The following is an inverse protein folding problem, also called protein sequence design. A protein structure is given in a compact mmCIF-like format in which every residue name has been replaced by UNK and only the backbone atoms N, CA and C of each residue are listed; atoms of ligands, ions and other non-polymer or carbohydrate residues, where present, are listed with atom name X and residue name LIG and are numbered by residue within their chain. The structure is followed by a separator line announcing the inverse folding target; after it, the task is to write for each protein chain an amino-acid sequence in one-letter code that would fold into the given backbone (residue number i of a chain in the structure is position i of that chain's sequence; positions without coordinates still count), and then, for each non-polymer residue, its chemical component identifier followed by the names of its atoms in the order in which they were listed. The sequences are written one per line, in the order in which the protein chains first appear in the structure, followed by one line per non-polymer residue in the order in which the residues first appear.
data_IF_564164224828
#
_entry.id   IF_564164224828
#
_cell.length_a   1.000
_cell.length_b   1.000
_cell.length_c   1.000
_cell.angle_alpha   90.00
_cell.angle_beta   90.00
_cell.angle_gamma   90.00
#
_symmetry.space_group_name_H-M   'P 1'
#
loop_
_entity.id
_entity.type
_entity.pdbx_description
1 polymer ?
#
# COMPACT_ATOMS: atom_id res chain seq x y z
N UNK A 1 -45.41 29.09 -36.91
CA UNK A 1 -44.17 28.76 -36.99
C UNK A 1 -42.81 28.39 -36.14
N UNK A 2 -43.13 27.27 -35.45
CA UNK A 2 -41.77 27.37 -34.04
C UNK A 2 -40.56 27.58 -35.14
N UNK A 3 -39.81 28.25 -34.26
CA UNK A 3 -38.21 28.09 -33.99
C UNK A 3 -37.74 27.47 -32.94
N UNK A 4 -36.91 26.44 -33.57
CA UNK A 4 -36.33 25.52 -32.44
C UNK A 4 -34.52 25.20 -32.51
N UNK A 5 -34.53 26.26 -31.24
CA UNK A 5 -32.36 27.02 -31.80
C UNK A 5 -32.07 25.34 -31.00
N UNK A 6 -31.49 24.78 -31.83
CA UNK A 6 -30.34 23.60 -31.28
C UNK A 6 -29.27 23.95 -31.13
N UNK A 7 -29.26 24.24 -29.93
CA UNK A 7 -27.99 24.23 -29.68
C UNK A 7 -26.75 22.98 -29.25
N UNK A 8 -26.13 23.40 -30.18
CA UNK A 8 -25.26 21.97 -30.38
C UNK A 8 -23.64 22.50 -29.82
N UNK A 9 -23.46 21.83 -28.89
CA UNK A 9 -21.91 22.49 -27.86
C UNK A 9 -21.08 21.75 -28.61
N UNK A 10 -20.19 22.60 -29.36
CA UNK A 10 -19.22 22.49 -30.18
C UNK A 10 -18.09 22.06 -29.01
N UNK A 11 -17.99 21.26 -28.54
CA UNK A 11 -16.78 21.00 -27.74
C UNK A 11 -15.88 20.17 -27.62
N UNK A 12 -15.36 20.35 -28.63
CA UNK A 12 -13.80 19.27 -29.80
C UNK A 12 -12.85 20.25 -30.19
N UNK A 13 -12.10 20.78 -29.30
CA UNK A 13 -10.77 22.00 -29.72
C UNK A 13 -9.86 22.03 -28.62
N UNK A 14 -9.21 21.00 -28.84
CA UNK A 14 -7.69 20.72 -27.89
C UNK A 14 -7.25 21.15 -26.74
N UNK A 15 -7.00 20.02 -26.88
CA UNK A 15 -5.37 20.15 -25.81
C UNK A 15 -4.43 19.42 -26.58
N UNK A 16 -3.72 19.74 -26.81
CA UNK A 16 -2.30 19.39 -27.24
C UNK A 16 -1.02 18.78 -26.17
N UNK A 17 -0.54 17.76 -26.85
CA UNK A 17 0.79 17.74 -26.14
C UNK A 17 1.19 17.64 -24.82
N UNK A 18 1.83 16.16 -24.79
CA UNK A 18 3.21 15.95 -24.15
C UNK A 18 3.15 14.16 -23.56
N UNK A 19 3.45 13.49 -24.23
CA UNK A 19 4.15 11.77 -23.64
C UNK A 19 3.53 10.96 -24.27
N UNK A 20 4.25 10.07 -25.40
CA UNK A 20 4.27 8.97 -25.50
C UNK A 20 2.87 8.24 -25.05
N UNK A 21 1.76 8.14 -26.69
CA UNK A 21 0.42 7.79 -26.09
C UNK A 21 0.79 5.93 -25.61
N UNK A 22 0.47 5.50 -24.19
CA UNK A 22 0.95 4.47 -24.05
C UNK A 22 -0.01 2.94 -25.17
N UNK A 23 0.60 2.62 -25.64
CA UNK A 23 0.10 1.45 -26.29
C UNK A 23 -0.08 0.55 -25.10
N UNK A 24 -1.82 -0.02 -25.19
CA UNK A 24 -2.48 -0.60 -24.56
C UNK A 24 -1.87 -2.22 -25.01
N UNK A 25 -0.86 -2.32 -23.78
CA UNK A 25 -0.49 -3.84 -24.53
C UNK A 25 -0.32 -5.08 -23.35
N UNK A 26 -1.37 -5.64 -23.06
CA UNK A 26 -1.32 -7.04 -22.35
C UNK A 26 -1.78 -8.44 -23.05
N UNK A 27 -1.28 -9.16 -22.46
CA UNK A 27 -1.65 -10.43 -23.30
C UNK A 27 -2.72 -11.13 -22.68
N UNK A 28 -3.85 -11.70 -23.18
CA UNK A 28 -4.86 -12.13 -22.67
C UNK A 28 -4.97 -14.23 -23.14
N UNK A 29 -4.93 -14.63 -21.91
CA UNK A 29 -4.92 -15.95 -22.12
C UNK A 29 -6.05 -16.52 -21.94
N UNK A 30 -7.10 -17.57 -22.63
CA UNK A 30 -7.95 -18.14 -22.41
C UNK A 30 -8.46 -19.67 -21.21
N UNK A 31 -6.79 -19.64 -20.33
CA UNK A 31 -7.52 -20.54 -19.48
C UNK A 31 -6.05 -20.22 -18.72
N UNK A 32 -6.01 -21.10 -17.28
CA UNK A 32 -5.38 -20.55 -16.56
C UNK A 32 -3.96 -21.01 -16.61
N UNK A 33 -3.47 -22.04 -17.40
CA UNK A 33 -2.35 -22.59 -17.75
C UNK A 33 -1.49 -21.89 -19.31
N UNK A 34 -2.41 -21.11 -19.56
CA UNK A 34 -1.65 -20.40 -20.66
C UNK A 34 -0.91 -19.58 -20.41
N UNK A 35 0.65 -19.42 -20.52
CA UNK A 35 1.70 -18.82 -20.10
C UNK A 35 2.94 -18.74 -21.42
N UNK A 36 2.13 -19.11 -22.58
CA UNK A 36 2.82 -19.25 -23.89
C UNK A 36 2.57 -17.45 -24.25
N UNK A 37 3.64 -16.77 -23.94
CA UNK A 37 3.48 -15.41 -24.32
C UNK A 37 3.63 -15.22 -25.85
N UNK A 38 4.31 -16.19 -26.46
CA UNK A 38 4.69 -16.64 -28.19
C UNK A 38 3.36 -15.97 -28.92
N UNK A 39 2.19 -16.29 -28.50
CA UNK A 39 0.76 -16.78 -29.19
C UNK A 39 0.30 -15.11 -30.07
N UNK A 40 0.79 -14.98 -30.97
CA UNK A 40 0.71 -13.19 -31.35
C UNK A 40 -0.85 -13.20 -30.67
N UNK A 41 -1.79 -13.57 -31.28
CA UNK A 41 -3.47 -13.61 -31.19
C UNK A 41 -3.80 -13.35 -29.45
N UNK A 42 -3.18 -13.27 -28.90
CA UNK A 42 -3.42 -13.10 -27.55
C UNK A 42 -3.05 -12.21 -27.09
N UNK A 43 -2.13 -11.32 -27.81
CA UNK A 43 -1.83 -9.79 -27.21
C UNK A 43 -2.88 -8.80 -28.23
N UNK A 44 -3.22 -7.72 -26.91
CA UNK A 44 -4.08 -6.87 -27.09
C UNK A 44 -5.55 -7.20 -27.47
N UNK A 45 -6.12 -8.88 -27.02
CA UNK A 45 -7.27 -9.29 -27.46
C UNK A 45 -8.04 -8.93 -25.93
N UNK A 46 -9.42 -8.32 -26.25
CA UNK A 46 -9.97 -7.58 -25.10
C UNK A 46 -10.52 -9.22 -24.17
N UNK A 47 -10.11 -8.54 -22.65
CA UNK A 47 -10.91 -9.64 -22.12
C UNK A 47 -11.88 -10.30 -22.33
N UNK A 48 -12.63 -11.30 -22.09
CA UNK A 48 -13.78 -11.70 -21.24
C UNK A 48 -13.98 -11.99 -19.98
N UNK A 49 -15.26 -12.59 -19.50
CA UNK A 49 -15.19 -13.04 -18.16
C UNK A 49 -14.72 -14.31 -17.92
N UNK A 50 -13.78 -14.51 -16.83
CA UNK A 50 -12.57 -15.36 -16.36
C UNK A 50 -11.71 -15.74 -16.96
N UNK A 51 -11.14 -14.60 -17.78
CA UNK A 51 -9.78 -14.84 -18.70
C UNK A 51 -9.19 -14.36 -17.66
N UNK A 52 -7.63 -14.65 -17.97
CA UNK A 52 -5.97 -14.55 -17.53
C UNK A 52 -5.47 -13.15 -18.26
N UNK A 53 -4.91 -12.44 -17.52
CA UNK A 53 -4.33 -11.01 -18.12
C UNK A 53 -2.70 -11.24 -17.50
N UNK A 54 -1.79 -10.83 -18.74
CA UNK A 54 -0.74 -10.67 -18.12
C UNK A 54 0.16 -9.43 -18.75
N UNK A 55 -0.11 -8.26 -17.71
CA UNK A 55 0.98 -6.66 -18.71
C UNK A 55 2.50 -7.46 -18.34
N UNK A 56 3.56 -7.96 -19.50
CA UNK A 56 4.65 -8.33 -19.18
C UNK A 56 5.17 -7.83 -20.62
N UNK A 57 6.95 -7.94 -21.05
CA UNK A 57 7.52 -8.23 -22.13
C UNK A 57 7.17 -9.16 -23.08
N UNK A 58 6.53 -9.07 -23.95
CA UNK A 58 6.84 -10.09 -25.16
C UNK A 58 8.30 -10.36 -25.41
N UNK A 59 8.92 -10.99 -26.03
CA UNK A 59 10.58 -11.27 -26.22
C UNK A 59 11.17 -10.78 -26.97
N UNK A 60 12.42 -10.01 -26.29
CA UNK A 60 13.35 -9.46 -26.39
C UNK A 60 12.85 -8.14 -27.48
N UNK A 61 13.55 -6.81 -26.33
CA UNK A 61 13.50 -5.68 -26.56
C UNK A 61 12.12 -5.14 -26.38
N UNK A 62 11.98 -4.48 -25.06
CA UNK A 62 11.04 -3.67 -24.88
C UNK A 62 9.73 -3.11 -25.56
N UNK A 63 8.49 -3.72 -24.96
CA UNK A 63 7.45 -3.08 -25.12
C UNK A 63 6.43 -2.45 -24.36
N UNK A 64 6.10 -0.96 -23.64
CA UNK A 64 5.05 -0.61 -22.75
C UNK A 64 4.01 -1.47 -22.62
N UNK A 65 3.81 -2.26 -21.57
CA UNK A 65 3.07 -3.33 -21.31
C UNK A 65 2.42 -2.43 -20.15
N UNK A 66 1.74 -1.83 -20.74
CA UNK A 66 0.80 -0.77 -19.64
C UNK A 66 -0.34 -1.27 -20.21
N UNK A 67 -1.70 -0.74 -19.39
CA UNK A 67 -3.08 -0.81 -19.66
C UNK A 67 -3.63 0.47 -18.89
N UNK A 68 -4.74 0.90 -19.08
CA UNK A 68 -5.85 2.15 -17.99
C UNK A 68 -6.84 1.15 -18.78
N UNK A 69 -7.51 1.27 -17.66
CA UNK A 69 -9.06 0.46 -17.41
C UNK A 69 -10.11 1.65 -17.40
N UNK A 70 -10.82 1.63 -18.16
CA UNK A 70 -11.83 2.43 -17.94
C UNK A 70 -13.08 1.66 -17.72
N UNK A 71 -13.17 0.62 -18.12
CA UNK A 71 -14.46 0.08 -17.77
C UNK A 71 -14.66 -0.95 -17.13
N UNK A 72 -15.60 -2.06 -17.23
CA UNK A 72 -15.70 -3.43 -16.11
C UNK A 72 -15.62 -4.34 -16.47
N UNK A 73 -14.12 -4.87 -16.30
CA UNK A 73 -13.45 -6.57 -16.06
C UNK A 73 -13.29 -7.29 -14.74
N UNK A 74 -13.75 -8.76 -15.25
CA UNK A 74 -14.40 -10.04 -14.62
C UNK A 74 -13.32 -10.44 -15.01
N UNK A 75 -12.07 -10.99 -14.13
CA UNK A 75 -10.95 -11.47 -14.57
C UNK A 75 -10.80 -12.97 -13.56
N UNK A 76 -9.77 -13.87 -13.81
CA UNK A 76 -9.60 -14.83 -12.90
C UNK A 76 -7.92 -14.45 -12.51
N UNK A 77 -6.78 -14.33 -13.29
CA UNK A 77 -5.75 -14.10 -13.12
C UNK A 77 -5.52 -12.82 -13.39
N UNK A 78 -4.40 -11.74 -12.63
CA UNK A 78 -3.58 -10.86 -13.15
C UNK A 78 -2.56 -10.62 -13.13
N UNK A 79 -1.71 -10.52 -13.65
CA UNK A 79 0.01 -10.44 -13.55
C UNK A 79 0.60 -9.35 -14.05
N UNK A 80 1.46 -8.95 -13.56
CA UNK A 80 2.28 -7.56 -14.10
C UNK A 80 3.71 -7.98 -13.87
N UNK A 81 4.27 -8.16 -14.16
CA UNK A 81 5.88 -8.14 -14.36
C UNK A 81 6.00 -9.24 -15.30
N UNK A 82 7.18 -9.59 -15.67
CA UNK A 82 8.31 -10.10 -16.50
C UNK A 82 8.34 -9.67 -18.09
N UNK A 83 9.13 -10.31 -18.38
CA UNK A 83 10.51 -11.25 -18.97
C UNK A 83 11.19 -10.63 -20.06
N UNK A 84 12.43 -10.25 -19.60
CA UNK A 84 13.61 -9.87 -21.16
C UNK A 84 14.31 -8.85 -20.27
N UNK A 85 15.68 -8.74 -19.65
CA UNK A 85 16.70 -8.13 -19.03
C UNK A 85 16.34 -6.52 -19.63
N UNK A 86 16.27 -5.42 -18.42
CA UNK A 86 16.12 -4.45 -18.87
C UNK A 86 15.39 -3.98 -19.91
N UNK A 87 14.05 -3.69 -19.54
CA UNK A 87 12.98 -2.93 -20.11
C UNK A 87 13.68 -1.59 -20.35
N UNK A 88 14.04 -0.89 -21.48
CA UNK A 88 14.69 0.18 -21.86
C UNK A 88 13.48 1.06 -22.04
N UNK A 89 12.17 1.03 -21.97
CA UNK A 89 11.18 1.52 -22.76
C UNK A 89 9.97 2.19 -21.11
N UNK A 90 9.83 1.32 -19.88
CA UNK A 90 8.89 1.33 -18.54
C UNK A 90 9.03 -0.07 -17.84
N UNK A 91 8.39 0.49 -17.29
CA UNK A 91 7.78 -0.55 -16.43
C UNK A 91 6.48 -1.29 -16.11
N UNK A 92 6.14 -2.62 -16.51
CA UNK A 92 4.60 -3.11 -16.50
C UNK A 92 3.63 -2.20 -15.49
N UNK A 93 2.56 -1.83 -16.55
CA UNK A 93 1.60 -1.04 -15.31
C UNK A 93 0.37 -1.21 -15.69
N UNK A 94 -0.85 -1.39 -14.79
CA UNK A 94 -2.07 -1.71 -14.83
C UNK A 94 -2.42 -0.04 -14.14
N UNK A 95 -3.46 0.73 -14.64
CA UNK A 95 -3.72 1.83 -13.97
C UNK A 95 -5.76 1.42 -14.24
N UNK A 96 -6.52 1.53 -13.30
CA UNK A 96 -7.82 1.84 -12.92
C UNK A 96 -8.17 3.18 -12.57
N UNK A 97 -9.30 3.72 -13.61
CA UNK A 97 -9.34 4.56 -13.73
C UNK A 97 -10.85 5.32 -13.31
N UNK A 98 -11.33 6.30 -13.28
CA UNK A 98 -12.82 6.40 -13.33
C UNK A 98 -13.63 5.85 -14.58
N UNK A 99 -14.77 5.09 -14.10
CA UNK A 99 -15.67 4.55 -14.67
C UNK A 99 -15.06 2.82 -14.78
N UNK A 100 -13.54 2.74 -14.12
CA UNK A 100 -13.44 1.18 -14.25
C UNK A 100 -13.84 0.29 -12.72
N UNK A 101 -14.63 -0.81 -12.95
CA UNK A 101 -14.96 -2.22 -11.90
C UNK A 101 -14.00 -3.80 -12.33
N UNK A 102 -13.04 -3.77 -11.46
CA UNK A 102 -12.31 -4.81 -11.67
C UNK A 102 -12.37 -5.86 -10.48
N UNK A 103 -13.06 -6.85 -10.82
CA UNK A 103 -13.27 -8.47 -10.50
C UNK A 103 -12.05 -9.09 -10.77
N UNK A 104 -12.10 -9.56 -9.52
CA UNK A 104 -11.05 -10.58 -9.79
C UNK A 104 -10.66 -12.49 -8.72
N UNK A 105 -10.70 -13.44 -9.27
CA UNK A 105 -11.12 -14.27 -8.53
C UNK A 105 -10.06 -15.41 -8.27
N UNK A 106 -9.01 -15.39 -8.54
CA UNK A 106 -7.72 -15.81 -8.46
C UNK A 106 -6.46 -14.94 -7.75
N UNK A 107 -5.33 -15.20 -8.53
CA UNK A 107 -4.23 -14.15 -8.35
C UNK A 107 -4.24 -13.39 -8.83
N UNK A 108 -4.13 -11.76 -8.04
CA UNK A 108 -3.39 -10.75 -8.72
C UNK A 108 -2.30 -10.63 -8.15
N UNK A 109 -1.12 -10.53 -8.74
CA UNK A 109 0.14 -10.47 -8.87
C UNK A 109 1.22 -9.38 -9.46
N UNK A 110 1.83 -8.36 -8.43
CA UNK A 110 2.10 -6.73 -9.03
C UNK A 110 3.83 -7.09 -8.90
N UNK A 111 4.66 -7.10 -9.65
CA UNK A 111 6.24 -7.27 -9.73
C UNK A 111 6.21 -8.74 -9.33
N UNK A 112 5.56 -9.65 -10.35
CA UNK A 112 5.79 -10.68 -10.67
C UNK A 112 6.82 -11.28 -11.07
N UNK A 113 7.58 -12.61 -11.49
CA UNK A 113 8.49 -13.55 -11.86
C UNK A 113 8.15 -14.80 -11.90
N UNK A 114 8.59 -15.50 -13.34
CA UNK A 114 8.09 -16.83 -13.87
C UNK A 114 9.87 -17.50 -13.40
N UNK A 115 9.93 -18.42 -13.33
CA UNK A 115 10.90 -19.65 -13.63
C UNK A 115 11.68 -19.32 -14.79
N UNK A 116 11.16 -19.65 -15.74
CA UNK A 116 11.31 -18.97 -17.30
C UNK A 116 11.82 -17.70 -17.43
N UNK A 117 11.57 -16.71 -16.76
CA UNK A 117 12.36 -15.42 -16.62
C UNK A 117 13.54 -15.16 -16.90
N UNK A 118 14.12 -14.25 -17.51
CA UNK A 118 16.04 -13.78 -17.62
C UNK A 118 16.36 -12.79 -16.89
N UNK A 119 15.80 -12.10 -16.30
CA UNK A 119 15.82 -10.81 -14.82
C UNK A 119 14.77 -10.33 -14.39
N UNK A 120 15.10 -9.44 -13.79
CA UNK A 120 14.20 -9.05 -12.39
C UNK A 120 13.14 -8.43 -12.99
N UNK A 121 12.26 -8.77 -12.18
CA UNK A 121 10.63 -8.18 -12.52
C UNK A 121 10.17 -7.15 -11.95
N UNK A 122 9.57 -5.98 -12.54
CA UNK A 122 8.64 -4.66 -12.04
C UNK A 122 7.61 -4.61 -11.96
N UNK A 123 6.87 -4.54 -11.33
CA UNK A 123 5.21 -4.06 -11.65
C UNK A 123 4.28 -3.30 -11.11
N UNK A 124 3.42 -2.36 -11.49
CA UNK A 124 2.84 -1.28 -11.02
C UNK A 124 1.36 -1.60 -11.34
N UNK A 125 0.60 -1.64 -10.41
CA UNK A 125 -1.32 -1.77 -9.94
C UNK A 125 -1.43 0.10 -9.53
N UNK A 126 -1.76 0.91 -10.07
CA UNK A 126 -2.67 2.11 -9.84
C UNK A 126 -3.85 2.08 -9.67
N UNK A 127 -4.82 1.67 -8.39
CA UNK A 127 -5.80 2.19 -8.31
C UNK A 127 -6.66 3.26 -7.80
N UNK A 128 -7.00 4.22 -9.26
CA UNK A 128 -7.19 5.35 -8.64
C UNK A 128 -8.16 5.89 -8.53
N UNK A 129 -9.29 5.28 -8.73
CA UNK A 129 -10.67 5.41 -9.02
C UNK A 129 -11.70 4.38 -9.28
N UNK A 130 -13.12 4.13 -8.58
CA UNK A 130 -13.72 3.12 -8.81
C UNK A 130 -14.25 2.41 -7.30
N UNK A 131 -14.59 1.29 -7.60
CA UNK A 131 -14.80 0.22 -6.21
C UNK A 131 -14.46 -1.10 -7.58
N UNK A 132 -13.60 -1.80 -6.59
CA UNK A 132 -12.72 -3.32 -6.66
C UNK A 132 -12.74 -4.25 -5.94
N UNK A 133 -12.74 -5.34 -6.26
CA UNK A 133 -13.32 -7.08 -5.53
C UNK A 133 -12.45 -7.80 -6.32
N UNK A 134 -11.82 -8.20 -4.94
CA UNK A 134 -10.10 -9.66 -5.38
C UNK A 134 -10.26 -10.11 -4.28
N UNK A 135 -9.98 -11.76 -4.73
CA UNK A 135 -9.66 -12.88 -3.22
C UNK A 135 -8.12 -12.37 -3.41
N UNK A 136 -7.16 -12.76 -3.96
CA UNK A 136 -5.74 -12.69 -3.37
C UNK A 136 -4.86 -11.24 -4.07
N UNK A 137 -3.79 -10.87 -3.43
CA UNK A 137 -3.01 -9.80 -3.84
C UNK A 137 -1.56 -10.04 -3.50
N UNK A 138 -0.68 -10.40 -4.50
CA UNK A 138 0.64 -10.51 -4.15
C UNK A 138 1.10 -9.56 -5.01
N UNK A 139 1.97 -8.41 -3.62
CA UNK A 139 3.04 -7.61 -4.09
C UNK A 139 4.22 -7.82 -4.23
N UNK A 140 5.09 -7.82 -5.24
CA UNK A 140 6.87 -8.35 -5.02
C UNK A 140 6.72 -9.55 -4.78
N UNK A 141 6.60 -10.49 -5.88
CA UNK A 141 6.44 -12.20 -5.74
C UNK A 141 7.20 -12.80 -6.48
N UNK A 142 8.10 -13.43 -6.34
CA UNK A 142 8.53 -14.56 -7.16
C UNK A 142 8.07 -15.60 -7.20
N UNK A 143 7.68 -16.24 -8.66
CA UNK A 143 6.38 -17.42 -8.24
C UNK A 143 7.58 -18.55 -8.74
N UNK A 144 7.28 -19.74 -7.72
CA UNK A 144 8.13 -20.87 -8.01
C UNK A 144 9.82 -20.95 -7.55
N UNK A 145 10.24 -21.49 -7.97
CA UNK A 145 11.74 -21.23 -7.90
C UNK A 145 12.41 -20.38 -8.49
N UNK A 146 11.89 -19.30 -9.01
CA UNK A 146 12.21 -18.24 -9.49
C UNK A 146 13.54 -17.45 -8.95
N UNK A 147 14.56 -17.29 -9.49
CA UNK A 147 16.05 -16.56 -9.11
C UNK A 147 16.17 -15.26 -8.96
N UNK A 148 15.14 -14.74 -9.58
CA UNK A 148 15.41 -13.00 -10.05
C UNK A 148 14.23 -12.04 -8.97
N UNK A 149 15.25 -11.01 -8.76
CA UNK A 149 14.90 -9.94 -8.18
C UNK A 149 13.17 -9.67 -8.30
N UNK A 150 12.33 -9.45 -8.04
CA UNK A 150 10.53 -8.87 -7.75
C UNK A 150 10.93 -7.68 -7.30
N UNK A 151 10.00 -6.46 -7.52
CA UNK A 151 9.60 -5.24 -7.04
C UNK A 151 7.85 -5.10 -7.62
N UNK A 152 7.30 -4.77 -6.52
CA UNK A 152 5.75 -4.52 -7.25
C UNK A 152 5.52 -3.57 -6.21
N UNK A 153 4.51 -2.44 -6.70
CA UNK A 153 4.40 -1.44 -6.19
C UNK A 153 2.43 -1.43 -6.47
N UNK A 154 1.43 -1.09 -5.26
CA UNK A 154 0.11 -0.89 -5.64
C UNK A 154 -0.03 0.40 -4.70
N UNK A 155 -0.43 1.30 -5.28
CA UNK A 155 -1.25 2.76 -4.93
C UNK A 155 -2.93 2.60 -5.08
N UNK A 156 -3.75 2.54 -3.75
CA UNK A 156 -4.74 2.64 -3.55
C UNK A 156 -5.06 4.21 -3.52
N UNK A 157 -5.71 4.82 -4.22
CA UNK A 157 -6.35 6.68 -3.80
C UNK A 157 -7.31 6.47 -3.90
N UNK A 158 -8.17 7.44 -4.73
CA UNK A 158 -9.55 7.57 -4.48
C UNK A 158 -10.51 6.56 -4.74
N UNK A 159 -11.05 5.53 -4.46
CA UNK A 159 -11.05 4.12 -4.87
C UNK A 159 -11.47 3.21 -3.81
N UNK A 160 -12.18 2.37 -3.83
CA UNK A 160 -12.34 1.08 -2.58
C UNK A 160 -11.68 0.25 -3.50
N UNK A 161 -10.58 -0.56 -2.55
CA UNK A 161 -10.07 -2.38 -3.07
C UNK A 161 -10.76 -3.25 -1.58
N UNK A 162 -11.54 -3.84 -2.34
CA UNK A 162 -12.25 -5.44 -1.50
C UNK A 162 -11.47 -6.46 -1.58
N UNK A 163 -10.80 -7.00 -0.55
CA UNK A 163 -10.55 -8.11 -0.79
C UNK A 163 -10.67 -9.39 0.37
N UNK A 164 -11.33 -10.70 -0.61
CA UNK A 164 -12.24 -11.83 0.40
C UNK A 164 -11.43 -12.92 1.01
N UNK A 165 -9.77 -12.57 0.72
CA UNK A 165 -8.39 -13.17 1.13
C UNK A 165 -7.82 -12.77 1.43
N UNK A 166 -5.86 -13.99 1.44
CA UNK A 166 -5.01 -13.11 1.92
C UNK A 166 -4.52 -12.29 0.87
N UNK A 167 -3.66 -11.22 1.39
CA UNK A 167 -2.80 -10.47 0.77
C UNK A 167 -1.40 -10.08 0.89
N UNK A 168 0.15 -10.39 0.29
CA UNK A 168 1.19 -11.07 0.62
C UNK A 168 1.91 -9.19 -0.23
N UNK A 169 2.97 -8.97 1.18
CA UNK A 169 3.59 -7.98 0.51
C UNK A 169 5.19 -8.67 0.54
N UNK A 170 5.97 -8.83 -0.60
CA UNK A 170 7.21 -9.50 -0.66
C UNK A 170 7.06 -10.81 -0.14
N UNK A 171 7.19 -11.57 -1.40
CA UNK A 171 6.91 -13.30 -1.43
C UNK A 171 7.88 -13.68 -2.06
N UNK A 172 8.63 -14.52 -1.94
CA UNK A 172 9.21 -15.46 -3.29
C UNK A 172 9.29 -16.66 -2.89
N UNK A 173 8.98 -17.44 -3.66
CA UNK A 173 9.35 -19.36 -3.61
C UNK A 173 10.21 -19.83 -3.68
N UNK A 174 12.04 -18.76 -4.12
CA UNK A 174 13.44 -19.04 -3.92
C UNK A 174 14.27 -18.58 -3.20
N UNK A 175 15.19 -18.50 -3.50
CA UNK A 175 16.35 -17.45 -2.91
C UNK A 175 16.59 -16.46 -4.00
N UNK A 176 15.09 -15.81 -4.80
CA UNK A 176 15.03 -14.69 -4.66
C UNK A 176 14.68 -13.12 -3.96
N UNK A 177 15.43 -11.73 -4.13
CA UNK A 177 14.91 -10.81 -3.27
C UNK A 177 13.87 -10.55 -3.80
N UNK A 178 13.05 -10.55 -3.03
CA UNK A 178 11.78 -9.53 -2.98
C UNK A 178 11.36 -8.35 -2.30
N UNK A 179 10.51 -7.24 -3.18
CA UNK A 179 10.11 -6.55 -2.48
C UNK A 179 8.83 -5.85 -3.10
N UNK A 180 7.88 -5.35 -1.98
CA UNK A 180 6.75 -5.42 -2.30
C UNK A 180 6.03 -4.29 -1.55
N UNK A 181 5.42 -3.23 -2.27
CA UNK A 181 4.70 -1.90 -1.61
C UNK A 181 3.51 -1.89 -1.74
N UNK A 182 2.48 -1.85 -1.07
CA UNK A 182 1.03 -1.03 -1.28
C UNK A 182 1.28 0.03 -0.09
N UNK A 183 0.66 1.26 -0.87
CA UNK A 183 0.44 2.59 -0.78
C UNK A 183 -0.91 2.47 -0.59
N UNK A 184 -1.37 3.15 0.47
CA UNK A 184 -3.18 3.51 0.41
C UNK A 184 -3.31 5.10 0.88
N UNK A 185 -3.43 6.10 -0.07
CA UNK A 185 -3.26 7.61 0.00
C UNK A 185 -4.64 8.17 0.24
N UNK A 186 -5.09 9.27 0.46
CA UNK A 186 -5.91 10.09 0.84
C UNK A 186 -6.96 9.74 -0.04
N UNK A 187 -8.68 9.37 0.18
CA UNK A 187 -9.78 8.62 -0.41
C UNK A 187 -9.44 7.59 -0.66
N UNK A 188 -8.26 6.79 -0.49
CA UNK A 188 -8.47 5.48 -0.68
C UNK A 188 -8.64 4.21 0.40
N UNK A 189 -9.13 3.14 0.27
CA UNK A 189 -9.52 2.32 1.36
C UNK A 189 -9.56 0.80 0.52
N UNK A 190 -8.51 0.31 1.85
CA UNK A 190 -8.69 -1.33 1.56
C UNK A 190 -9.42 -1.46 2.30
N UNK A 191 -10.41 -2.44 2.28
CA UNK A 191 -11.36 -3.58 3.32
C UNK A 191 -10.79 -4.72 3.11
N UNK A 192 -10.26 -5.69 3.99
CA UNK A 192 -10.12 -6.96 3.82
C UNK A 192 -11.64 -7.42 5.07
N UNK A 193 -12.14 -8.55 3.77
CA UNK A 193 -13.63 -8.89 4.76
C UNK A 193 -13.57 -10.55 4.26
N UNK A 194 -13.86 -11.20 4.90
CA UNK A 194 -13.53 -12.64 4.66
C UNK A 194 -13.79 -14.37 5.62
N UNK A 195 -15.25 -14.94 5.45
CA UNK A 195 -15.07 -15.64 6.44
C UNK A 195 -14.28 -16.99 7.14
N UNK A 196 -13.24 -16.39 7.95
CA UNK A 196 -12.16 -17.59 8.40
C UNK A 196 -11.12 -16.51 9.09
N UNK A 197 -10.47 -17.63 8.78
CA UNK A 197 -8.95 -16.82 9.61
C UNK A 197 -7.84 -16.55 8.21
N UNK A 198 -8.05 -14.89 8.06
CA UNK A 198 -7.09 -14.55 6.78
C UNK A 198 -6.16 -13.69 7.14
N UNK A 199 -4.96 -13.34 6.17
CA UNK A 199 -3.93 -13.24 6.64
C UNK A 199 -3.19 -11.69 5.86
N UNK A 200 -2.47 -10.66 6.33
CA UNK A 200 -2.14 -9.82 5.54
C UNK A 200 -0.76 -9.65 5.93
N UNK A 201 0.40 -9.97 4.98
CA UNK A 201 1.24 -10.23 5.26
C UNK A 201 2.18 -9.16 4.90
N UNK A 202 2.73 -8.08 5.63
CA UNK A 202 3.74 -7.53 5.44
C UNK A 202 5.22 -7.99 5.89
N UNK A 203 6.23 -7.97 4.36
CA UNK A 203 7.34 -9.21 4.47
C UNK A 203 7.34 -10.25 5.11
N UNK A 204 6.55 -11.17 3.69
CA UNK A 204 6.84 -12.58 4.24
C UNK A 204 7.50 -13.51 4.13
N UNK A 205 8.65 -13.45 3.29
CA UNK A 205 9.72 -14.46 2.64
C UNK A 205 11.27 -12.90 2.43
N UNK A 206 10.51 -11.84 1.89
CA UNK A 206 11.19 -10.37 1.30
C UNK A 206 10.39 -9.25 2.45
N UNK A 207 11.44 -8.47 1.80
CA UNK A 207 11.11 -6.79 2.12
C UNK A 207 9.64 -6.29 1.89
N UNK A 208 8.65 -6.48 2.68
CA UNK A 208 7.53 -5.90 2.25
C UNK A 208 7.12 -4.31 3.09
N UNK A 209 6.34 -3.47 2.65
CA UNK A 209 6.23 -2.49 3.28
C UNK A 209 4.67 -1.89 2.81
N UNK A 210 3.83 -1.71 4.00
CA UNK A 210 2.70 -0.84 3.97
C UNK A 210 2.62 0.39 4.27
N UNK A 211 2.34 1.93 3.46
CA UNK A 211 2.39 2.72 4.19
C UNK A 211 0.66 3.03 3.97
N UNK A 212 -0.04 3.78 4.72
CA UNK A 212 -0.75 4.62 4.80
C UNK A 212 -0.71 6.14 4.97
N UNK A 213 -1.58 6.97 3.71
CA UNK A 213 -0.99 8.29 3.90
C UNK A 213 -2.47 8.83 3.40
N UNK A 214 -3.11 8.76 4.56
CA UNK A 214 -4.52 9.36 4.33
C UNK A 214 -5.58 8.84 4.17
N UNK A 215 -5.40 7.51 3.61
CA UNK A 215 -6.63 6.47 3.38
C UNK A 215 -6.81 5.67 4.41
N UNK A 216 -7.06 4.50 4.35
CA UNK A 216 -8.37 3.16 5.26
C UNK A 216 -7.77 2.07 4.85
N UNK A 217 -7.07 1.23 5.68
CA UNK A 217 -6.99 -0.23 5.54
C UNK A 217 -8.25 -0.58 7.12
N UNK A 218 -8.91 -1.63 6.55
CA UNK A 218 -10.11 -1.98 7.32
C UNK A 218 -9.63 -3.39 7.12
N UNK A 219 -9.07 -4.18 8.43
CA UNK A 219 -9.26 -5.50 8.27
C UNK A 219 -10.23 -6.63 9.36
N UNK A 220 -11.10 -7.18 8.62
CA UNK A 220 -12.36 -7.93 9.62
C UNK A 220 -11.85 -8.50 10.97
N UNK A 221 -12.57 -8.85 11.51
CA UNK A 221 -12.53 -9.72 13.22
C UNK A 221 -11.97 -10.89 12.50
N UNK A 222 -10.97 -11.98 12.79
CA UNK A 222 -10.45 -12.65 12.58
C UNK A 222 -9.30 -12.34 11.25
N UNK A 223 -9.12 -11.47 10.60
CA UNK A 223 -7.97 -11.09 9.90
C UNK A 223 -6.68 -10.77 10.86
N UNK A 224 -5.45 -11.46 10.64
CA UNK A 224 -4.34 -11.37 11.69
C UNK A 224 -2.72 -10.57 10.19
N UNK A 225 -2.75 -9.55 10.98
CA UNK A 225 -1.67 -8.75 9.75
C UNK A 225 -0.29 -9.16 10.30
N UNK A 226 0.64 -10.36 9.50
CA UNK A 226 1.82 -10.56 9.69
C UNK A 226 2.84 -9.63 9.51
N UNK A 227 3.96 -9.23 10.42
CA UNK A 227 4.76 -8.59 9.75
C UNK A 227 6.46 -9.31 10.09
N UNK A 228 7.18 -9.37 9.26
CA UNK A 228 8.61 -10.15 8.94
C UNK A 228 7.94 -11.68 9.35
N UNK A 229 7.42 -12.21 8.73
CA UNK A 229 6.92 -13.75 8.70
C UNK A 229 7.71 -14.77 7.76
N UNK A 230 8.43 -15.80 8.33
CA UNK A 230 9.38 -16.62 7.59
C UNK A 230 10.00 -16.31 7.17
N UNK A 231 11.12 -15.19 8.00
CA UNK A 231 12.57 -14.40 7.84
C UNK A 231 12.36 -13.21 6.98
N UNK A 232 11.44 -12.73 6.57
CA UNK A 232 11.12 -11.74 6.01
C UNK A 232 11.21 -9.94 6.93
N UNK A 233 11.23 -9.08 6.20
CA UNK A 233 11.13 -8.08 6.91
C UNK A 233 9.82 -7.12 6.34
N UNK A 234 8.86 -6.65 7.74
CA UNK A 234 7.73 -5.58 7.07
C UNK A 234 7.91 -4.61 7.97
N UNK A 235 7.68 -4.00 7.29
CA UNK A 235 7.78 -2.27 7.66
C UNK A 235 5.99 -1.69 7.16
N UNK A 236 5.48 -0.89 8.01
CA UNK A 236 3.54 -0.60 8.04
C UNK A 236 4.09 0.85 8.66
N UNK A 237 4.28 1.79 7.54
CA UNK A 237 3.89 3.22 7.69
C UNK A 237 2.37 3.63 8.14
N UNK A 238 2.62 4.59 9.35
CA UNK A 238 0.85 4.99 9.27
C UNK A 238 1.34 6.93 9.31
N UNK A 239 2.15 7.02 8.27
CA UNK A 239 2.00 8.31 7.94
C UNK A 239 0.82 9.53 8.63
N UNK A 240 -0.40 9.14 7.55
CA UNK A 240 -1.49 9.62 8.38
C UNK A 240 -2.98 8.62 7.68
N UNK A 241 -4.04 8.92 8.41
CA UNK A 241 -5.21 7.97 8.17
C UNK A 241 -5.67 6.97 9.23
N UNK A 242 -6.14 5.76 8.81
CA UNK A 242 -6.36 5.00 9.82
C UNK A 242 -6.15 3.19 9.77
N UNK A 243 -5.24 2.66 10.21
CA UNK A 243 -4.92 1.12 10.36
C UNK A 243 -6.21 0.36 11.59
N UNK A 244 -6.90 0.09 10.61
CA UNK A 244 -7.63 -1.00 11.55
C UNK A 244 -7.76 -2.42 11.61
N UNK A 245 -6.66 -3.29 12.62
CA UNK A 245 -6.33 -4.14 12.00
C UNK A 245 -7.27 -5.37 12.28
N UNK A 246 -8.55 -4.83 13.03
CA UNK A 246 -9.69 -6.31 13.41
C UNK A 246 -8.88 -7.28 14.76
N UNK A 247 -7.54 -7.46 14.73
CA UNK A 247 -7.38 -8.56 15.26
C UNK A 247 -5.66 -7.88 15.90
N UNK A 248 -5.01 -8.10 17.16
CA UNK A 248 -3.61 -7.76 17.16
C UNK A 248 -2.51 -8.39 16.29
N UNK A 249 -1.52 -7.76 15.99
CA UNK A 249 -0.84 -7.80 14.94
C UNK A 249 0.41 -9.16 15.36
N UNK A 250 0.99 -10.10 14.30
CA UNK A 250 1.73 -11.13 14.70
C UNK A 250 2.99 -10.85 13.87
N UNK A 251 3.80 -10.42 15.44
CA UNK A 251 5.49 -10.30 14.44
C UNK A 251 5.48 -11.97 14.38
N UNK A 252 6.55 -11.85 13.22
CA UNK A 252 6.93 -13.35 12.87
C UNK A 252 8.74 -13.33 13.34
N UNK A 253 9.24 -14.28 13.06
CA UNK A 253 10.76 -14.63 13.37
C UNK A 253 11.91 -13.49 12.40
N UNK A 254 11.39 -12.68 11.73
CA UNK A 254 11.77 -11.78 10.94
C UNK A 254 12.13 -10.37 11.59
N UNK A 255 12.18 -9.36 10.66
CA UNK A 255 12.29 -7.81 11.86
C UNK A 255 10.61 -7.32 11.36
N UNK A 256 9.62 -6.82 12.21
CA UNK A 256 8.70 -6.16 12.16
C UNK A 256 8.22 -5.15 13.22
N UNK A 257 8.35 -4.10 12.13
CA UNK A 257 8.04 -2.54 12.59
C UNK A 257 6.98 -1.78 12.46
N UNK A 258 6.25 -1.12 13.01
CA UNK A 258 4.72 -0.05 13.22
C UNK A 258 5.06 0.63 13.45
N UNK A 259 5.35 2.08 12.35
CA UNK A 259 5.70 3.08 12.35
C UNK A 259 4.24 4.09 12.84
N UNK A 260 4.51 5.02 13.75
CA UNK A 260 2.91 5.87 13.52
C UNK A 260 3.78 7.35 13.64
N UNK A 261 3.58 8.03 12.68
CA UNK A 261 3.81 9.54 12.37
C UNK A 261 2.15 10.32 12.73
N UNK A 262 1.42 10.19 11.93
CA UNK A 262 0.41 11.23 11.99
C UNK A 262 -1.39 10.90 12.63
N UNK A 263 -1.16 9.12 11.75
CA UNK A 263 -2.77 8.11 11.53
C UNK A 263 -2.57 7.57 13.03
N UNK A 264 -4.21 7.32 13.47
CA UNK A 264 -4.28 5.91 13.84
C UNK A 264 -4.46 4.86 13.53
N UNK A 265 -3.63 4.20 14.51
CA UNK A 265 -3.87 2.19 14.87
C UNK A 265 -5.21 1.83 15.86
N UNK A 266 -5.80 1.52 14.96
CA UNK A 266 -7.13 1.09 15.88
C UNK A 266 -7.05 -0.85 16.14
N UNK A 267 -7.85 -0.96 16.94
CA UNK A 267 -8.17 -2.38 17.06
C UNK A 267 -9.32 -2.33 17.61
N UNK A 268 -10.45 -3.20 17.13
CA UNK A 268 -12.00 -3.08 17.96
C UNK A 268 -11.90 -4.26 19.17
N UNK A 269 -11.54 -5.32 18.94
CA UNK A 269 -11.51 -6.22 20.40
C UNK A 269 -10.44 -5.64 21.76
N UNK A 270 -10.47 -4.53 21.91
CA UNK A 270 -9.38 -3.66 22.40
C UNK A 270 -8.78 -4.06 23.86
N UNK A 271 -9.78 -4.20 25.02
CA UNK A 271 -9.21 -4.00 26.42
C UNK A 271 -8.48 -5.14 26.70
N UNK A 272 -8.65 -6.46 26.40
CA UNK A 272 -8.21 -7.43 26.79
C UNK A 272 -6.49 -7.30 26.33
N UNK A 273 -6.22 -6.57 25.26
CA UNK A 273 -5.13 -6.24 24.69
C UNK A 273 -4.06 -5.44 24.66
N UNK A 274 -4.62 -4.23 25.49
CA UNK A 274 -3.84 -3.11 26.03
C UNK A 274 -2.30 -3.44 26.32
N UNK A 275 -2.15 -4.35 27.08
CA UNK A 275 -0.80 -5.10 27.87
C UNK A 275 -0.18 -5.59 26.80
N UNK A 276 -0.92 -6.35 25.53
CA UNK A 276 -0.05 -7.28 24.29
C UNK A 276 0.42 -5.85 23.86
N UNK A 277 0.15 -4.16 23.55
CA UNK A 277 0.40 -3.67 22.82
C UNK A 277 1.53 -2.82 22.91
N UNK A 278 1.32 -2.46 24.73
CA UNK A 278 2.03 -2.02 25.57
C UNK A 278 3.72 -3.21 25.62
N UNK A 279 3.87 -4.13 25.30
CA UNK A 279 4.53 -5.05 25.48
C UNK A 279 5.13 -4.74 23.80
N UNK A 280 4.52 -4.69 22.77
CA UNK A 280 5.04 -4.53 21.70
C UNK A 280 5.56 -3.09 21.36
N UNK A 281 5.12 -2.04 22.11
CA UNK A 281 5.59 -0.86 21.82
C UNK A 281 7.00 -0.57 23.34
N UNK A 282 6.99 -1.79 23.77
CA UNK A 282 8.06 -1.73 25.15
C UNK A 282 9.54 -2.47 24.45
N UNK A 283 9.49 -3.20 23.22
CA UNK A 283 10.00 -4.28 22.53
C UNK A 283 10.47 -3.42 21.09
N UNK A 284 9.86 -2.03 20.98
CA UNK A 284 10.18 -1.21 19.83
C UNK A 284 9.46 -2.04 18.42
N UNK A 285 8.57 -2.73 18.42
CA UNK A 285 8.03 -3.13 17.11
C UNK A 285 7.24 -2.33 16.51
N UNK A 286 6.38 -1.44 18.35
CA UNK A 286 5.43 0.13 17.45
C UNK A 286 6.37 1.52 17.85
N UNK A 287 6.83 2.17 16.87
CA UNK A 287 6.84 3.12 17.71
C UNK A 287 6.56 4.42 16.59
N UNK A 288 6.83 5.54 17.59
CA UNK A 288 6.59 7.08 17.07
C UNK A 288 7.68 7.09 16.32
N UNK A 289 7.48 7.95 15.00
CA UNK A 289 8.42 8.39 13.61
C UNK A 289 7.87 9.91 13.43
N UNK A 290 6.73 10.49 13.54
CA UNK A 290 5.84 11.42 13.76
C UNK A 290 5.03 12.33 14.30
N UNK A 291 4.39 13.00 14.55
CA UNK A 291 3.22 12.99 15.23
C UNK A 291 2.46 14.22 15.22
N UNK A 292 1.22 14.11 15.65
CA UNK A 292 0.13 15.07 15.40
C UNK A 292 0.26 16.56 17.01
N UNK A 293 0.32 18.05 16.22
CA UNK A 293 0.63 18.99 17.08
C UNK A 293 -1.03 19.27 17.85
N UNK A 294 -1.48 18.90 17.45
CA UNK A 294 -3.01 18.79 18.82
C UNK A 294 -3.78 17.73 18.62
N UNK A 295 -3.04 16.48 19.34
CA UNK A 295 -3.83 14.77 19.78
C UNK A 295 -5.32 14.96 20.62
N UNK A 296 -6.27 16.13 20.69
CA UNK A 296 -6.98 16.47 21.88
C UNK A 296 -8.26 15.60 21.11
N UNK A 297 -8.60 15.78 19.93
CA UNK A 297 -9.44 14.67 19.44
C UNK A 297 -9.52 12.93 19.55
N UNK A 298 -8.10 13.02 19.76
CA UNK A 298 -7.89 10.82 20.27
C UNK A 298 -8.09 10.65 21.85
N UNK A 299 -6.92 12.07 22.55
CA UNK A 299 -7.07 11.80 24.17
C UNK A 299 -8.49 12.22 24.52
N UNK A 300 -9.46 12.77 23.79
CA UNK A 300 -10.82 12.68 24.78
C UNK A 300 -11.54 11.58 24.65
N UNK A 301 -11.19 11.02 23.56
CA UNK A 301 -12.16 9.83 23.11
C UNK A 301 -11.55 8.39 23.72
N UNK A 302 -10.39 8.26 23.51
CA UNK A 302 -9.66 7.23 24.36
C UNK A 302 -8.95 7.19 25.93
N UNK A 303 -10.41 7.52 26.91
CA UNK A 303 -9.73 7.80 28.02
C UNK A 303 -9.77 6.62 29.16
N UNK A 304 -10.24 5.33 28.80
CA UNK A 304 -9.92 4.43 29.67
C UNK A 304 -8.50 3.54 29.07
N UNK A 305 -7.70 2.72 29.67
CA UNK A 305 -6.57 1.98 29.91
C UNK A 305 -5.28 2.99 29.10
N UNK A 306 -4.99 3.81 29.61
CA UNK A 306 -4.52 4.21 28.75
C UNK A 306 -2.99 4.18 29.45
N UNK A 307 -2.19 4.45 27.94
CA UNK A 307 -0.47 4.59 28.24
C UNK A 307 0.05 5.39 27.21
N UNK A 308 1.83 5.76 27.52
CA UNK A 308 2.53 6.94 26.35
C UNK A 308 3.60 6.06 26.96
N UNK A 309 4.80 6.81 25.73
CA UNK A 309 6.03 5.66 25.47
C UNK A 309 6.26 7.23 24.66
N UNK A 310 7.84 7.69 25.49
CA UNK A 310 8.36 8.92 24.75
C UNK A 310 9.22 8.53 23.67
N UNK A 311 9.69 8.60 22.78
CA UNK A 311 10.37 8.33 21.39
C UNK A 311 11.21 9.47 20.62
N UNK A 312 12.13 10.08 21.48
CA UNK A 312 12.83 11.25 20.78
C UNK A 312 12.20 12.50 20.82
N UNK A 313 11.33 13.36 19.73
CA UNK A 313 10.99 14.02 19.67
C UNK A 313 9.16 13.33 19.60
N UNK A 314 9.03 12.69 19.75
CA UNK A 314 7.57 12.13 19.84
C UNK A 314 7.12 11.46 21.22
N UNK A 315 5.75 11.02 20.85
CA UNK A 315 5.13 10.43 22.01
C UNK A 315 4.09 9.81 21.96
N UNK A 316 4.17 8.06 21.59
CA UNK A 316 3.52 7.23 21.39
C UNK A 316 2.06 7.53 22.58
N UNK A 317 1.05 7.53 22.43
CA UNK A 317 -0.13 7.64 23.04
C UNK A 317 -1.11 5.88 22.84
N UNK A 318 -1.72 5.69 23.64
CA UNK A 318 -2.65 4.82 23.64
C UNK A 318 -3.77 4.81 24.67
N UNK A 319 -4.85 4.44 24.10
CA UNK A 319 -6.18 4.28 24.83
C UNK A 319 -7.07 3.19 24.47
N UNK A 320 -8.54 3.37 25.65
CA UNK A 320 -9.20 2.47 24.97
C UNK A 320 -10.53 3.40 25.46
N UNK A 321 -11.30 2.85 23.91
CA UNK A 321 -13.01 3.68 24.19
C UNK A 321 -14.10 2.33 24.50
N UNK A 322 -15.17 2.84 24.60
CA UNK A 322 -16.37 1.98 24.54
C UNK A 322 -16.53 1.22 26.27
N UNK A 323 -17.48 0.34 25.98
CA UNK A 323 -17.95 -0.83 27.22
C UNK A 323 -18.29 -1.88 26.94
N UNK A 324 -18.57 -2.71 28.44
CA UNK A 324 -17.64 -4.20 28.07
C UNK A 324 -18.52 -5.03 27.16
N UNK A 325 -17.67 -5.56 26.42
CA UNK A 325 -18.34 -6.28 25.44
C UNK A 325 -17.60 -5.29 23.57
N UNK A 326 -17.52 -4.06 23.84
CA UNK A 326 -17.31 -3.20 22.56
C UNK A 326 -16.52 -2.06 22.47
N UNK A 327 -14.94 -3.08 23.10
CA UNK A 327 -13.92 -1.90 23.25
C UNK A 327 -13.05 -1.60 22.18
N UNK A 328 -12.59 -0.65 22.11
CA UNK A 328 -11.81 0.15 20.86
C UNK A 328 -10.83 0.45 21.57
N UNK A 329 -9.76 0.21 21.11
CA UNK A 329 -7.98 0.80 21.46
C UNK A 329 -7.68 1.51 19.99
N UNK A 330 -6.83 2.60 20.86
CA UNK A 330 -6.55 3.37 19.99
C UNK A 330 -5.00 3.97 20.09
N UNK A 331 -4.39 3.88 19.25
CA UNK A 331 -2.63 4.02 18.88
C UNK A 331 -2.51 5.37 18.28
N UNK A 332 -2.15 6.48 19.15
CA UNK A 332 -1.63 7.65 18.18
C UNK A 332 -0.48 8.03 18.41
N UNK A 333 0.62 9.41 17.64
CA UNK A 333 1.77 9.78 17.97
C UNK A 333 1.22 11.25 18.32
N UNK A 334 1.94 12.01 19.38
CA UNK A 334 1.87 13.15 19.39
C UNK A 334 3.50 14.19 19.21
N UNK A 335 3.44 15.21 18.42
CA UNK A 335 4.57 15.56 18.57
C UNK A 335 5.30 16.57 19.74
N UNK A 336 6.07 16.15 20.71
CA UNK A 336 6.64 17.14 21.65
C UNK A 336 6.79 18.26 20.85
N UNK A 337 5.98 19.40 21.52
CA UNK A 337 6.74 21.07 21.11
C UNK A 337 7.96 21.28 21.71
N UNK A 338 8.51 21.74 20.45
CA UNK A 338 10.04 22.41 21.00
C UNK A 338 10.14 23.03 22.18
N UNK A 339 10.59 23.40 22.72
CA UNK A 339 10.68 24.34 24.36
C UNK A 339 11.13 25.91 23.65
N UNK A 340 9.65 26.74 23.87
CA UNK A 340 9.98 27.82 23.24
C UNK A 340 11.57 28.73 23.89
N UNK A 341 12.15 28.35 24.75
CA UNK A 341 13.62 28.79 24.62
C UNK A 341 14.46 28.85 23.62
N UNK A 342 14.61 27.51 22.54
CA UNK A 342 15.23 27.46 21.52
C UNK A 342 14.96 28.85 20.28
N UNK A 343 13.82 28.84 20.46
CA UNK A 343 13.27 30.38 19.38
C UNK A 343 14.12 31.51 19.82
N UNK A 344 13.81 31.67 21.39
CA UNK A 344 14.46 32.85 22.19
C UNK A 344 15.65 32.85 22.12
N UNK A 345 16.52 31.73 21.95
CA UNK A 345 17.72 31.96 22.04
C UNK A 345 17.96 31.93 20.25
N UNK A 346 17.86 31.64 19.12
CA UNK A 346 18.08 32.19 17.89
C UNK A 346 17.50 34.02 18.23
N UNK A 347 16.52 34.36 18.55
CA UNK A 347 16.11 35.81 18.46
C UNK A 347 16.97 37.00 19.50
N UNK A 348 17.42 36.09 20.35
CA UNK A 348 18.36 36.40 21.33
C UNK A 348 20.34 36.40 21.43
N UNK A 349 20.53 35.86 20.57
CA UNK A 349 22.03 34.79 20.69
C UNK A 349 22.90 35.54 19.71
N UNK A 350 22.26 36.11 18.20
CA UNK A 350 23.17 37.30 17.50
C UNK A 350 23.81 38.67 17.90
N UNK A 351 23.57 38.73 18.92
CA UNK A 351 24.07 40.24 19.14
C UNK A 351 24.68 40.40 20.37
N UNK A 352 25.69 39.87 21.36
CA UNK A 352 26.02 40.36 22.36
C UNK A 352 27.65 39.19 22.35
N UNK A 353 28.89 39.57 21.74
CA UNK A 353 29.91 39.50 22.53
C UNK A 353 31.14 40.23 21.74
N UNK A 354 31.45 41.56 21.98
CA UNK A 354 32.33 42.62 21.92
C UNK A 354 32.88 43.01 23.07
N UNK A 355 33.21 42.34 23.93
CA UNK A 355 34.79 42.51 24.69
C UNK A 355 35.77 43.36 23.85
N UNK A 356 35.68 44.78 23.93
CA UNK A 356 37.07 45.24 23.59
C UNK A 356 38.05 45.01 24.33
N UNK A 357 39.12 44.48 23.93
CA UNK A 357 40.29 44.69 25.22
C UNK A 357 40.81 45.68 25.24
N UNK A 358 41.07 46.57 25.91
CA UNK A 358 41.98 47.98 25.86
C UNK A 358 43.42 47.37 26.70
N UNK A 359 43.79 47.69 25.53
CA UNK A 359 45.59 47.14 26.18
C UNK A 359 46.06 48.42 26.94
N UNK A 360 46.42 48.36 28.29
CA UNK A 360 47.72 48.92 29.02
C UNK A 360 49.17 47.93 28.32
#
# INVERSE_FOLDING_TARGET
MRVTKTTAMLATLFIIGSSTAQVQRYWNGTDSADNDFSTAGNWNALPVTGDDIALRGQTGAAANAGAIMTDTWSLRHIRIGGNGAASTQGTPSLTLSSGSDLTWSGYNQVGYSLSSDSSAANGILNITSGSHDGTFLNVGNAGGDSTYATTGSVTIANASLHLTDVARLATSGGAATSHGTLTISSGGTLTMEAPGSHSFYVGDTGEGRLIIDGGLLSMEDGTVMRLGHAGGNGVVELRSGILDLGNQPQIGTGTGVIEIGEGLLKNTDGIWRSGAYETLVNNGNIVATGGLVDDSAYANLYTQATGSKTNGLFVLKWGTTGSAGNYELGMWSEAIPEPATLGLLSLFGGGILFVRRLMI
#
